data_IF_187821186217
#
_entry.id   IF_187821186217
#
_cell.length_a   1.000
_cell.length_b   1.000
_cell.length_c   1.000
_cell.angle_alpha   90.00
_cell.angle_beta   90.00
_cell.angle_gamma   90.00
#
_symmetry.space_group_name_H-M   'P 1'
#
loop_
_entity.id
_entity.type
_entity.pdbx_description
1 polymer ?
#
# COMPACT_ATOMS: atom_id res chain seq x y z
N UNK A 1 16.36 4.67 -35.69
CA UNK A 1 15.61 5.37 -36.13
C UNK A 1 14.54 5.39 -34.97
N UNK A 2 14.48 6.50 -34.21
CA UNK A 2 13.32 6.93 -33.01
C UNK A 2 12.02 6.69 -33.68
N UNK A 3 10.92 5.98 -33.32
CA UNK A 3 9.81 6.85 -33.02
C UNK A 3 9.71 6.42 -31.79
N UNK A 4 9.51 8.05 -30.92
CA UNK A 4 8.91 8.33 -29.70
C UNK A 4 7.68 8.94 -29.95
N UNK A 5 7.10 7.76 -29.65
CA UNK A 5 5.10 7.67 -29.80
C UNK A 5 5.22 8.88 -28.64
N UNK A 6 4.76 10.23 -29.09
CA UNK A 6 4.19 11.44 -28.80
C UNK A 6 2.71 10.84 -28.37
N UNK A 7 2.55 10.39 -27.33
CA UNK A 7 0.93 10.13 -26.30
C UNK A 7 0.71 12.06 -26.67
N UNK A 8 0.55 12.56 -27.39
CA UNK A 8 -0.57 13.69 -27.50
C UNK A 8 -1.49 13.91 -26.40
N UNK A 9 -1.28 14.39 -25.08
CA UNK A 9 -2.23 14.87 -24.32
C UNK A 9 -3.39 15.55 -25.29
N UNK A 10 -4.28 14.35 -25.81
CA UNK A 10 -5.68 15.16 -26.24
C UNK A 10 -6.52 15.93 -25.42
N UNK A 11 -6.17 16.93 -25.03
CA UNK A 11 -6.54 18.42 -24.21
C UNK A 11 -7.47 18.58 -25.77
N UNK A 12 -8.70 17.86 -25.68
CA UNK A 12 -9.83 18.01 -26.70
C UNK A 12 -10.13 19.75 -26.47
N UNK A 13 -9.33 20.71 -26.56
CA UNK A 13 -10.03 22.22 -26.87
C UNK A 13 -10.80 21.93 -27.93
N UNK A 14 -11.98 21.96 -27.18
CA UNK A 14 -13.54 21.97 -27.86
C UNK A 14 -13.74 23.50 -27.83
N UNK A 15 -13.40 24.42 -29.24
CA UNK A 15 -13.55 25.85 -28.27
C UNK A 15 -15.20 25.69 -28.86
N UNK A 16 -15.83 26.17 -27.99
CA UNK A 16 -17.69 26.06 -28.00
C UNK A 16 -17.58 26.86 -26.80
N UNK A 17 -17.66 28.25 -26.97
CA UNK A 17 -18.32 29.13 -26.16
C UNK A 17 -17.44 29.51 -24.61
N UNK A 18 -17.40 30.44 -24.41
CA UNK A 18 -16.82 31.03 -22.90
C UNK A 18 -17.79 30.55 -21.93
N UNK A 19 -18.02 29.13 -21.62
CA UNK A 19 -18.91 29.20 -20.33
C UNK A 19 -18.17 28.65 -19.44
N UNK A 20 -17.85 28.81 -18.38
CA UNK A 20 -17.70 28.64 -16.80
C UNK A 20 -17.19 27.26 -16.69
N UNK A 21 -15.71 26.92 -16.60
CA UNK A 21 -15.30 25.50 -16.59
C UNK A 21 -14.33 25.38 -15.12
N UNK A 22 -14.49 24.69 -14.12
CA UNK A 22 -13.63 24.72 -13.01
C UNK A 22 -13.00 22.84 -13.13
N UNK A 23 -11.51 23.12 -13.20
CA UNK A 23 -10.89 22.06 -13.31
C UNK A 23 -10.02 22.11 -12.27
N UNK A 24 -10.23 20.64 -12.15
CA UNK A 24 -9.02 20.25 -10.41
C UNK A 24 -8.26 18.81 -10.83
N UNK A 25 -6.76 19.43 -11.00
CA UNK A 25 -6.18 18.28 -11.04
C UNK A 25 -5.55 17.57 -10.28
N UNK A 26 -5.49 15.81 -9.89
CA UNK A 26 -4.97 15.40 -9.02
C UNK A 26 -5.89 15.66 -7.64
N UNK A 27 -6.99 15.70 -7.66
CA UNK A 27 -7.98 16.20 -6.68
C UNK A 27 -7.84 15.23 -5.49
N UNK A 28 -7.73 15.65 -4.15
CA UNK A 28 -7.24 15.04 -2.96
C UNK A 28 -8.74 14.28 -2.74
N UNK A 29 -8.55 13.23 -1.54
CA UNK A 29 -10.12 12.58 -1.43
C UNK A 29 -10.06 12.01 -0.44
N UNK A 30 -10.82 11.28 0.63
CA UNK A 30 -10.84 11.01 2.02
C UNK A 30 -11.07 9.30 2.60
N UNK A 31 -10.95 8.65 1.47
CA UNK A 31 -10.95 6.97 1.31
C UNK A 31 -11.66 6.83 0.15
N UNK A 32 -11.23 4.76 0.24
CA UNK A 32 -11.16 4.36 -1.21
C UNK A 32 -11.27 2.77 -0.94
N UNK A 33 -11.58 2.04 -1.26
CA UNK A 33 -11.60 1.06 -1.40
C UNK A 33 -10.50 0.32 -2.03
N UNK A 34 -10.27 0.53 -3.47
CA UNK A 34 -9.29 -0.01 -4.53
C UNK A 34 -8.26 0.87 -4.57
N UNK A 35 -6.90 0.31 -5.44
CA UNK A 35 -6.29 1.02 -5.93
C UNK A 35 -6.29 1.37 -7.57
N UNK A 36 -7.06 0.52 -8.25
CA UNK A 36 -7.31 -0.11 -9.33
C UNK A 36 -7.77 1.16 -10.18
N UNK A 37 -8.46 2.10 -9.46
CA UNK A 37 -8.46 3.51 -10.06
C UNK A 37 -7.95 4.78 -9.21
N UNK A 38 -8.05 5.84 -9.97
CA UNK A 38 -7.23 6.93 -9.26
C UNK A 38 -7.54 8.29 -10.51
N UNK A 39 -8.32 9.32 -9.70
CA UNK A 39 -8.30 10.78 -10.46
C UNK A 39 -7.59 11.48 -10.63
N UNK A 40 -7.46 11.78 -11.94
CA UNK A 40 -6.21 11.99 -12.46
C UNK A 40 -6.90 13.92 -12.98
N UNK A 41 -8.04 13.97 -13.06
CA UNK A 41 -8.59 15.48 -13.52
C UNK A 41 -10.40 15.04 -13.46
N UNK A 42 -10.72 16.01 -12.69
CA UNK A 42 -12.23 16.46 -13.07
C UNK A 42 -12.23 17.94 -13.32
N UNK A 43 -13.16 17.79 -14.65
CA UNK A 43 -13.80 18.96 -15.45
C UNK A 43 -15.24 19.73 -14.88
N UNK A 44 -15.59 20.17 -14.31
CA UNK A 44 -17.07 20.89 -14.29
C UNK A 44 -17.72 21.38 -15.33
N UNK A 45 -18.43 21.10 -16.12
CA UNK A 45 -19.03 22.09 -17.12
C UNK A 45 -20.79 22.27 -17.32
N UNK A 46 -21.34 22.61 -18.20
CA UNK A 46 -23.07 23.54 -17.77
C UNK A 46 -24.15 21.75 -17.97
N UNK A 47 -23.06 21.25 -18.82
CA UNK A 47 -24.36 20.00 -19.10
C UNK A 47 -23.58 18.61 -19.07
N UNK A 48 -22.48 19.03 -18.46
CA UNK A 48 -21.55 17.32 -18.26
C UNK A 48 -20.38 17.71 -16.87
N UNK A 49 -20.27 16.67 -16.21
CA UNK A 49 -18.89 16.31 -15.31
C UNK A 49 -18.35 15.44 -15.88
N UNK A 50 -16.63 15.89 -16.15
CA UNK A 50 -15.76 14.77 -16.86
C UNK A 50 -14.82 14.68 -15.58
N UNK A 51 -14.76 13.13 -15.96
CA UNK A 51 -13.39 12.40 -15.01
C UNK A 51 -12.84 11.73 -15.32
N UNK A 52 -11.16 12.62 -15.63
CA UNK A 52 -10.09 11.45 -16.32
C UNK A 52 -9.58 10.53 -15.17
N UNK A 53 -9.60 9.44 -15.65
CA UNK A 53 -8.81 8.84 -14.57
C UNK A 53 -8.14 7.77 -15.18
N UNK A 54 -6.92 7.22 -14.31
CA UNK A 54 -5.51 5.67 -14.80
C UNK A 54 -6.69 4.77 -13.91
N UNK A 55 -6.70 4.03 -14.54
CA UNK A 55 -6.68 2.66 -14.12
C UNK A 55 -5.23 1.74 -14.02
N UNK A 56 -5.53 1.33 -13.43
CA UNK A 56 -4.40 0.19 -12.88
C UNK A 56 -4.35 -1.31 -12.59
N UNK A 57 -3.69 -2.07 -13.51
CA UNK A 57 -3.98 -3.72 -13.14
C UNK A 57 -2.89 -4.46 -13.79
N UNK A 58 -2.38 -5.58 -13.90
CA UNK A 58 -1.44 -6.64 -14.30
C UNK A 58 -2.43 -6.79 -15.77
N UNK A 59 -1.05 -6.99 -16.46
CA UNK A 59 -1.83 -7.13 -17.85
C UNK A 59 -2.23 -8.30 -18.31
N UNK A 60 -3.63 -7.82 -18.63
CA UNK A 60 -4.55 -8.91 -18.97
C UNK A 60 -5.62 -8.43 -18.02
N UNK A 61 -5.41 -8.58 -17.30
CA UNK A 61 -6.77 -7.78 -16.03
C UNK A 61 -8.07 -7.33 -16.66
N UNK A 62 -8.90 -7.87 -16.07
CA UNK A 62 -9.94 -7.01 -17.18
C UNK A 62 -10.57 -6.06 -16.52
N UNK A 63 -10.92 -4.72 -17.00
CA UNK A 63 -11.59 -3.71 -16.14
C UNK A 63 -12.72 -3.23 -17.31
N UNK A 64 -13.72 -2.94 -16.47
CA UNK A 64 -14.95 -2.37 -17.36
C UNK A 64 -15.37 -1.27 -15.80
N UNK A 65 -16.46 0.11 -16.91
CA UNK A 65 -17.28 0.71 -15.46
C UNK A 65 -18.68 0.38 -15.82
N UNK A 66 -19.49 0.01 -14.82
CA UNK A 66 -20.78 -0.37 -14.63
C UNK A 66 -21.61 0.74 -14.76
N UNK A 67 -22.76 0.72 -15.63
CA UNK A 67 -23.57 1.58 -16.14
C UNK A 67 -24.33 2.29 -15.11
N UNK A 68 -24.43 1.56 -14.31
CA UNK A 68 -25.34 2.23 -13.16
C UNK A 68 -24.32 3.06 -11.95
N UNK A 69 -22.94 3.33 -12.66
CA UNK A 69 -22.07 4.07 -11.76
C UNK A 69 -22.61 5.73 -11.68
N UNK A 70 -22.25 6.53 -10.82
CA UNK A 70 -22.78 7.47 -9.98
C UNK A 70 -21.61 8.69 -9.55
N UNK A 71 -21.78 9.78 -9.66
CA UNK A 71 -21.41 10.58 -8.71
C UNK A 71 -22.44 11.17 -7.44
N UNK A 72 -21.90 10.90 -6.02
CA UNK A 72 -22.85 11.20 -5.41
C UNK A 72 -22.45 12.50 -4.75
N UNK A 73 -23.21 13.24 -4.49
CA UNK A 73 -23.10 15.06 -3.94
C UNK A 73 -23.93 15.57 -3.28
N UNK A 74 -23.82 16.09 -2.05
CA UNK A 74 -25.62 16.15 -1.48
C UNK A 74 -26.27 15.52 -0.89
N UNK A 75 -26.25 14.04 -1.21
CA UNK A 75 -27.19 13.29 -1.08
C UNK A 75 -28.01 12.98 -2.50
N UNK A 76 -27.26 13.39 -3.59
CA UNK A 76 -28.02 13.21 -4.78
C UNK A 76 -27.10 12.42 -5.59
N UNK A 77 -27.47 11.75 -6.57
CA UNK A 77 -26.82 10.91 -7.21
C UNK A 77 -26.92 11.30 -9.01
N UNK A 78 -25.95 11.70 -9.74
CA UNK A 78 -25.64 12.25 -11.02
C UNK A 78 -25.05 10.88 -11.98
N UNK A 79 -25.83 10.40 -12.26
CA UNK A 79 -25.44 9.29 -13.63
C UNK A 79 -24.65 9.10 -14.60
N UNK A 80 -24.20 8.05 -14.86
CA UNK A 80 -23.40 8.29 -15.88
C UNK A 80 -23.77 8.20 -17.22
N UNK A 81 -22.89 8.98 -18.22
CA UNK A 81 -23.93 9.03 -19.31
C UNK A 81 -22.91 8.34 -20.57
N UNK A 82 -21.80 7.57 -19.96
CA UNK A 82 -20.62 7.20 -20.51
C UNK A 82 -19.02 7.31 -20.70
N UNK A 83 -18.03 6.92 -21.68
CA UNK A 83 -16.61 7.71 -21.59
C UNK A 83 -16.01 6.71 -22.85
N UNK A 84 -15.11 7.69 -22.75
CA UNK A 84 -14.24 7.40 -24.15
C UNK A 84 -12.21 6.79 -23.13
N UNK A 85 -11.68 5.88 -23.73
CA UNK A 85 -10.67 5.03 -23.64
C UNK A 85 -10.82 3.64 -23.58
N UNK A 86 -12.41 3.29 -23.33
CA UNK A 86 -13.07 1.56 -23.41
C UNK A 86 -14.53 2.08 -24.27
N UNK A 87 -14.49 0.44 -24.54
CA UNK A 87 -15.64 0.58 -24.96
C UNK A 87 -17.13 0.02 -23.50
N UNK A 88 -18.26 0.58 -24.07
CA UNK A 88 -19.02 1.05 -22.80
C UNK A 88 -19.78 -0.27 -22.75
N UNK A 89 -19.97 -0.97 -21.19
CA UNK A 89 -19.93 -1.71 -20.59
C UNK A 89 -19.59 -3.41 -21.18
N UNK A 90 -18.30 -2.93 -21.46
CA UNK A 90 -17.29 -4.40 -21.98
C UNK A 90 -15.89 -3.90 -21.34
N UNK A 91 -16.14 -5.57 -21.12
CA UNK A 91 -14.85 -5.88 -20.14
C UNK A 91 -13.29 -5.82 -21.08
N UNK A 92 -12.25 -4.29 -20.78
CA UNK A 92 -11.46 -4.39 -21.55
C UNK A 92 -10.13 -4.51 -20.71
N UNK A 93 -9.16 -5.08 -21.54
CA UNK A 93 -7.72 -5.34 -20.89
C UNK A 93 -6.89 -4.61 -20.92
N UNK A 94 -6.23 -4.80 -19.69
CA UNK A 94 -5.68 -3.80 -18.98
C UNK A 94 -3.95 -4.10 -19.93
N UNK A 95 -3.06 -3.07 -20.90
CA UNK A 95 -2.15 -3.11 -21.62
C UNK A 95 -0.74 -3.66 -21.03
N UNK A 96 0.16 -4.28 -21.59
CA UNK A 96 1.44 -4.40 -20.82
C UNK A 96 2.44 -3.53 -20.20
N UNK A 97 1.73 -2.16 -20.14
CA UNK A 97 2.13 -1.08 -19.61
C UNK A 97 2.13 -1.31 -18.01
N UNK A 98 0.39 -1.85 -17.83
CA UNK A 98 -0.35 -2.12 -16.29
C UNK A 98 -0.62 -1.00 -16.34
N UNK A 99 -0.77 0.15 -17.13
CA UNK A 99 -1.91 1.06 -16.94
C UNK A 99 -2.36 1.57 -17.80
N UNK A 100 -3.47 1.92 -17.91
CA UNK A 100 -4.60 2.77 -19.16
C UNK A 100 -5.57 4.19 -18.40
N UNK A 101 -5.75 5.14 -19.20
CA UNK A 101 -6.25 6.25 -19.34
C UNK A 101 -8.01 6.47 -19.91
N UNK A 102 -8.70 7.04 -18.95
CA UNK A 102 -10.24 6.97 -19.57
C UNK A 102 -10.47 8.49 -19.11
N UNK A 103 -11.86 8.83 -19.74
CA UNK A 103 -12.52 10.17 -19.24
C UNK A 103 -13.84 9.46 -19.17
N UNK A 104 -14.22 9.81 -18.07
CA UNK A 104 -15.88 9.03 -17.51
C UNK A 104 -16.46 10.38 -17.85
N UNK A 105 -17.92 10.49 -18.02
CA UNK A 105 -19.41 11.11 -18.17
C UNK A 105 -19.74 10.84 -17.24
N UNK A 106 -20.01 12.11 -16.69
CA UNK A 106 -21.99 12.08 -16.04
C UNK A 106 -22.24 13.11 -16.15
N UNK A 107 -23.73 13.21 -15.70
CA UNK A 107 -24.74 14.17 -15.69
C UNK A 107 -23.57 15.70 -14.53
N UNK A 108 -24.11 16.96 -15.07
CA UNK A 108 -23.61 17.92 -14.67
C UNK A 108 -23.92 18.08 -12.96
N UNK A 109 -22.57 18.18 -12.38
CA UNK A 109 -22.45 18.71 -10.88
C UNK A 109 -22.42 20.22 -10.61
N UNK A 110 -23.28 20.89 -9.57
CA UNK A 110 -23.51 22.02 -9.71
C UNK A 110 -22.11 22.65 -9.26
N UNK A 111 -22.18 23.48 -10.33
CA UNK A 111 -20.27 24.58 -10.10
C UNK A 111 -20.15 25.30 -8.71
N UNK A 112 -20.99 25.09 -7.49
CA UNK A 112 -20.44 25.20 -6.20
C UNK A 112 -20.00 24.00 -5.31
N UNK A 113 -20.26 22.67 -6.25
CA UNK A 113 -19.71 21.47 -4.92
C UNK A 113 -18.63 21.65 -4.97
N UNK A 114 -18.48 21.47 -3.23
CA UNK A 114 -17.39 21.01 -2.68
C UNK A 114 -16.54 20.04 -2.76
N UNK A 115 -16.79 18.65 -2.39
CA UNK A 115 -16.59 17.35 -3.10
C UNK A 115 -17.54 16.58 -3.13
N UNK A 116 -17.45 15.20 -3.52
CA UNK A 116 -18.26 14.35 -4.37
C UNK A 116 -17.68 12.68 -4.07
N UNK A 117 -18.64 11.72 -4.03
CA UNK A 117 -18.24 10.85 -3.95
C UNK A 117 -18.22 9.67 -5.69
N UNK A 118 -17.40 9.07 -5.86
CA UNK A 118 -17.58 8.31 -6.85
C UNK A 118 -17.91 6.81 -6.41
N UNK A 119 -19.06 6.32 -7.11
CA UNK A 119 -19.72 4.99 -6.76
C UNK A 119 -20.55 4.48 -8.04
N UNK A 120 -19.12 3.14 -8.27
CA UNK A 120 -18.98 2.66 -9.32
C UNK A 120 -20.58 1.61 -9.72
N UNK A 121 -20.71 0.64 -8.52
CA UNK A 121 -22.33 0.01 -8.46
C UNK A 121 -22.69 0.72 -7.02
N UNK A 122 -23.85 1.16 -7.17
CA UNK A 122 -24.39 1.84 -5.85
C UNK A 122 -25.11 0.76 -5.33
N UNK A 123 -26.05 -0.13 -5.76
CA UNK A 123 -26.54 -1.02 -5.08
C UNK A 123 -25.90 -2.50 -4.72
N UNK A 124 -24.09 -2.10 -4.80
CA UNK A 124 -23.51 -3.28 -4.82
C UNK A 124 -22.23 -2.95 -3.50
N UNK A 125 -21.90 -3.36 -2.51
CA UNK A 125 -20.41 -3.49 -2.40
C UNK A 125 -19.37 -4.16 -3.06
N UNK A 126 -19.58 -4.33 -3.86
CA UNK A 126 -18.55 -5.17 -4.83
C UNK A 126 -17.93 -3.85 -5.62
N UNK A 127 -18.56 -2.58 -6.02
CA UNK A 127 -17.64 -1.60 -6.69
C UNK A 127 -17.04 -0.69 -6.33
N UNK A 128 -16.28 -0.29 -7.63
CA UNK A 128 -15.11 0.62 -7.04
C UNK A 128 -15.97 2.15 -6.39
N UNK A 129 -15.23 2.31 -5.21
CA UNK A 129 -15.48 3.44 -4.36
C UNK A 129 -14.81 4.22 -4.31
N UNK A 130 -14.30 5.90 -4.29
CA UNK A 130 -13.67 6.83 -3.98
C UNK A 130 -15.14 8.09 -3.19
N UNK A 131 -14.35 7.97 -1.88
CA UNK A 131 -15.25 8.64 -1.16
C UNK A 131 -14.60 9.98 -0.92
N UNK A 132 -15.43 11.72 -1.21
CA UNK A 132 -14.62 12.61 -0.86
C UNK A 132 -14.13 13.40 -1.55
N UNK A 133 -13.79 13.12 -2.90
CA UNK A 133 -13.42 13.84 -3.68
C UNK A 133 -13.02 15.47 -3.85
N UNK A 134 -12.25 16.22 -3.64
CA UNK A 134 -12.42 17.44 -3.17
C UNK A 134 -11.95 18.24 -4.56
N UNK A 135 -12.73 18.92 -4.48
CA UNK A 135 -12.77 20.16 -5.66
C UNK A 135 -12.66 21.80 -5.71
N UNK A 136 -11.78 21.78 -4.15
CA UNK A 136 -11.45 22.83 -3.76
C UNK A 136 -10.02 22.91 -3.70
N UNK A 137 -9.23 21.83 -4.36
CA UNK A 137 -7.86 21.31 -4.33
C UNK A 137 -7.32 21.42 -3.23
N UNK A 138 -7.79 21.71 -1.90
CA UNK A 138 -7.39 21.35 -0.70
C UNK A 138 -7.59 19.30 -0.12
N UNK A 139 -6.62 19.26 0.78
CA UNK A 139 -6.67 17.99 1.62
C UNK A 139 -7.96 18.75 2.25
N UNK A 140 -8.62 17.33 2.62
CA UNK A 140 -9.66 17.21 3.64
C UNK A 140 -9.35 17.18 4.47
N UNK A 141 -10.79 18.17 5.78
CA UNK A 141 -10.55 18.90 7.09
C UNK A 141 -10.18 17.21 7.63
N UNK A 142 -9.40 16.86 9.02
CA UNK A 142 -9.29 15.75 9.32
C UNK A 142 -8.97 16.60 10.65
N UNK A 143 -9.71 16.44 12.13
CA UNK A 143 -9.43 17.10 13.48
C UNK A 143 -8.39 16.10 13.96
N UNK A 144 -6.89 16.37 13.79
CA UNK A 144 -6.16 16.04 14.33
C UNK A 144 -5.98 16.65 16.26
N UNK A 145 -6.02 15.21 16.97
CA UNK A 145 -5.18 16.06 18.59
C UNK A 145 -4.82 16.99 18.63
N UNK A 146 -4.53 17.54 19.33
CA UNK A 146 -3.29 18.79 19.92
C UNK A 146 -2.45 17.53 20.62
N UNK A 147 -2.40 17.41 21.07
CA UNK A 147 -1.23 16.43 21.47
C UNK A 147 -0.63 15.83 20.62
N UNK A 148 -0.97 15.67 19.29
CA UNK A 148 0.21 14.78 18.08
C UNK A 148 -0.11 15.69 16.69
N UNK A 149 -0.41 17.31 17.18
CA UNK A 149 -0.15 18.27 16.03
C UNK A 149 1.54 18.40 15.97
N UNK A 150 2.07 18.87 17.22
CA UNK A 150 4.11 19.00 17.27
C UNK A 150 3.89 17.86 18.53
N UNK A 151 3.84 16.38 18.20
CA UNK A 151 4.28 15.38 18.86
C UNK A 151 5.59 15.55 18.19
N UNK A 152 6.05 15.23 19.64
CA UNK A 152 8.08 14.95 18.93
C UNK A 152 8.33 13.56 18.76
N UNK A 153 9.24 13.13 18.11
CA UNK A 153 9.45 11.82 18.56
C UNK A 153 9.86 11.39 19.36
N UNK A 154 9.24 9.49 19.55
CA UNK A 154 9.54 9.30 20.71
C UNK A 154 11.20 9.02 20.96
N UNK A 155 11.80 8.57 22.01
CA UNK A 155 12.78 8.22 22.37
C UNK A 155 12.64 6.63 21.92
N UNK A 156 13.63 6.27 21.09
CA UNK A 156 14.12 4.86 20.78
C UNK A 156 14.29 4.31 21.43
N UNK A 157 13.96 2.89 22.59
CA UNK A 157 14.64 2.30 23.39
C UNK A 157 15.38 1.08 22.91
N UNK A 158 16.70 0.88 23.33
CA UNK A 158 17.02 -0.36 22.87
C UNK A 158 16.45 -1.84 22.57
N UNK A 159 16.16 -2.63 21.71
CA UNK A 159 15.75 -3.67 21.46
C UNK A 159 15.64 -4.33 22.50
N UNK A 160 14.01 -5.14 23.22
CA UNK A 160 14.63 -5.87 24.51
C UNK A 160 14.93 -7.69 23.91
N UNK A 161 15.55 -8.03 25.22
CA UNK A 161 16.01 -9.58 24.97
C UNK A 161 15.01 -10.46 24.34
N UNK A 162 15.30 -11.33 23.08
CA UNK A 162 14.26 -12.08 22.43
C UNK A 162 14.06 -13.15 23.04
N UNK A 163 13.39 -13.13 24.53
CA UNK A 163 13.60 -14.35 25.34
C UNK A 163 11.71 -14.23 25.18
N UNK A 164 11.67 -15.48 25.87
CA UNK A 164 10.33 -16.35 25.96
C UNK A 164 9.61 -15.12 27.21
N UNK A 165 8.54 -14.78 26.76
CA UNK A 165 8.02 -14.39 28.12
C UNK A 165 6.34 -14.16 27.84
N UNK A 166 5.60 -14.81 27.47
CA UNK A 166 4.22 -14.68 27.09
C UNK A 166 3.40 -13.63 28.01
N UNK A 167 2.94 -12.57 26.97
CA UNK A 167 2.06 -11.69 27.77
C UNK A 167 0.94 -11.48 27.01
N UNK A 168 -0.19 -10.76 27.50
CA UNK A 168 -1.62 -10.07 26.88
C UNK A 168 -0.73 -9.06 26.24
N UNK A 169 -0.60 -8.66 25.34
CA UNK A 169 -0.50 -6.92 24.62
C UNK A 169 -1.51 -6.22 24.02
N UNK A 170 -1.64 -4.92 24.31
CA UNK A 170 -2.89 -4.75 23.48
C UNK A 170 -2.74 -3.74 22.85
N UNK A 171 -3.36 -3.44 21.76
CA UNK A 171 -3.42 -2.39 20.05
C UNK A 171 -4.40 -2.11 20.37
N UNK A 172 -4.64 -0.49 20.66
CA UNK A 172 -5.51 0.32 20.63
C UNK A 172 -5.62 1.82 19.96
N UNK A 173 -6.20 2.44 19.64
CA UNK A 173 -6.39 3.40 18.74
C UNK A 173 -7.27 3.97 18.28
N UNK A 174 -7.34 4.93 17.29
CA UNK A 174 -7.94 5.92 16.17
C UNK A 174 -8.22 5.70 14.91
N UNK A 175 -8.86 5.90 14.39
CA UNK A 175 -8.79 6.35 12.56
C UNK A 175 -9.47 7.18 12.30
N UNK A 176 -8.62 8.92 12.07
CA UNK A 176 -8.88 10.08 12.03
C UNK A 176 -9.62 10.13 10.82
N UNK A 177 -10.92 10.93 10.66
CA UNK A 177 -11.88 11.09 9.55
C UNK A 177 -12.13 9.92 9.12
N UNK A 178 -12.29 8.64 10.21
CA UNK A 178 -13.31 7.43 9.66
C UNK A 178 -15.03 8.10 10.01
N UNK A 179 -15.44 6.56 8.91
CA UNK A 179 -16.96 6.74 9.14
C UNK A 179 -17.01 5.53 8.28
N UNK A 180 -18.42 4.85 9.16
CA UNK A 180 -18.86 3.87 8.64
C UNK A 180 -19.04 3.35 7.32
N UNK A 181 -19.90 4.23 6.95
CA UNK A 181 -19.81 4.32 5.33
C UNK A 181 -18.92 4.17 4.46
N UNK A 182 -17.80 4.91 4.28
CA UNK A 182 -16.65 4.39 3.76
C UNK A 182 -16.46 2.67 3.87
N UNK A 183 -16.79 1.95 4.73
CA UNK A 183 -16.19 0.52 4.84
C UNK A 183 -14.99 0.02 5.07
N UNK A 184 -14.72 0.80 5.78
CA UNK A 184 -12.62 0.86 6.02
C UNK A 184 -12.69 -0.70 6.70
N UNK A 185 -11.69 -1.62 6.17
CA UNK A 185 -11.89 -2.73 7.09
C UNK A 185 -10.01 -2.49 8.17
N UNK A 186 -10.10 -3.19 9.76
CA UNK A 186 -8.88 -3.26 10.00
C UNK A 186 -8.68 -4.75 10.33
N UNK A 187 -7.40 -4.69 9.95
CA UNK A 187 -7.27 -6.33 9.93
C UNK A 187 -5.96 -6.42 10.74
N UNK A 188 -5.87 -7.40 11.74
CA UNK A 188 -3.79 -7.68 12.30
C UNK A 188 -3.65 -8.97 11.78
N UNK A 189 -2.43 -8.98 11.56
CA UNK A 189 -1.99 -10.27 11.39
C UNK A 189 -0.63 -10.36 12.59
N UNK A 190 -0.78 -11.37 13.20
CA UNK A 190 0.67 -12.04 13.52
C UNK A 190 1.90 -12.61 13.02
N UNK A 191 3.02 -12.27 13.53
CA UNK A 191 3.70 -12.70 12.19
C UNK A 191 3.85 -13.84 12.32
N UNK A 192 4.24 -14.38 10.45
CA UNK A 192 3.84 -15.69 10.55
C UNK A 192 4.17 -16.49 10.15
N UNK A 193 3.83 -17.42 11.80
CA UNK A 193 4.63 -18.66 12.10
C UNK A 193 4.54 -19.65 11.60
N UNK A 194 3.20 -19.51 10.89
CA UNK A 194 2.68 -20.60 9.91
C UNK A 194 2.39 -20.10 8.39
N UNK A 195 2.80 -20.55 7.67
CA UNK A 195 2.56 -20.39 5.59
C UNK A 195 1.71 -20.51 5.43
N UNK A 196 0.75 -21.63 6.21
CA UNK A 196 -0.46 -22.11 5.99
C UNK A 196 -1.69 -21.32 6.32
N UNK A 197 -1.85 -20.65 6.88
CA UNK A 197 -3.09 -19.63 7.21
C UNK A 197 -2.54 -18.79 7.85
N UNK A 198 -2.98 -17.34 6.67
CA UNK A 198 -2.72 -16.29 6.86
C UNK A 198 -4.34 -16.02 7.61
N UNK A 199 -4.53 -16.26 8.37
CA UNK A 199 -6.16 -15.62 9.09
C UNK A 199 -5.85 -14.43 9.77
N UNK A 200 -5.88 -13.41 9.21
CA UNK A 200 -5.37 -12.11 9.83
C UNK A 200 -6.76 -11.86 10.76
N UNK A 201 -6.76 -11.44 11.70
CA UNK A 201 -8.40 -11.05 12.58
C UNK A 201 -8.87 -9.83 12.34
N UNK A 202 -9.68 -9.89 12.02
CA UNK A 202 -10.87 -8.37 11.50
C UNK A 202 -11.01 -8.15 12.95
N UNK A 203 -10.79 -6.49 13.13
CA UNK A 203 -10.97 -5.62 14.08
C UNK A 203 -11.92 -5.20 14.09
N UNK A 204 -12.48 -5.19 15.05
CA UNK A 204 -14.28 -4.62 15.20
C UNK A 204 -13.73 -2.78 15.34
N UNK A 205 -14.32 -1.86 14.20
CA UNK A 205 -14.24 -0.39 14.62
C UNK A 205 -15.46 0.38 15.19
N UNK A 206 -15.37 0.88 16.00
CA UNK A 206 -16.51 1.71 16.58
C UNK A 206 -17.09 2.89 15.82
N UNK A 207 -17.98 3.48 16.09
CA UNK A 207 -18.90 4.45 14.66
C UNK A 207 -17.52 5.72 15.06
N UNK A 208 -17.05 6.16 16.35
CA UNK A 208 -15.96 7.25 16.31
C UNK A 208 -14.61 7.04 15.72
N UNK A 209 -14.37 5.71 14.86
CA UNK A 209 -13.67 5.49 14.55
C UNK A 209 -12.14 4.38 15.75
N UNK A 210 -12.63 4.66 16.69
CA UNK A 210 -11.96 3.76 17.81
C UNK A 210 -12.12 2.06 17.93
N UNK A 211 -10.84 2.08 18.13
CA UNK A 211 -10.42 0.18 18.32
C UNK A 211 -9.76 0.00 19.26
N UNK A 212 -9.63 -1.55 19.68
CA UNK A 212 -9.27 -1.81 20.57
C UNK A 212 -8.63 -3.80 20.86
N UNK A 213 -7.90 -4.48 20.59
CA UNK A 213 -7.77 -5.55 19.89
C UNK A 213 -6.58 -5.85 21.44
N UNK A 214 -6.90 -6.86 21.58
CA UNK A 214 -6.18 -7.53 22.59
C UNK A 214 -4.95 -9.15 21.87
N UNK A 215 -3.98 -9.43 22.09
CA UNK A 215 -3.61 -11.02 21.85
C UNK A 215 -2.43 -11.10 22.42
N UNK A 216 -2.03 -12.13 22.42
CA UNK A 216 -0.80 -13.06 22.77
C UNK A 216 0.17 -13.01 22.26
N UNK A 217 1.22 -12.02 22.66
CA UNK A 217 2.22 -11.74 22.55
C UNK A 217 3.70 -13.18 23.13
N UNK A 218 4.18 -13.83 22.31
CA UNK A 218 5.15 -14.71 23.15
C UNK A 218 6.60 -14.08 23.15
N UNK A 219 6.99 -13.44 22.19
CA UNK A 219 8.64 -12.76 22.21
C UNK A 219 8.23 -11.43 21.65
N UNK A 220 8.92 -10.75 22.03
CA UNK A 220 9.51 -9.08 21.05
C UNK A 220 9.32 -9.72 19.64
N UNK A 221 8.31 -9.25 19.04
CA UNK A 221 8.51 -9.48 17.57
C UNK A 221 7.40 -8.41 16.45
N UNK A 222 7.55 -8.35 15.50
CA UNK A 222 6.81 -8.14 14.21
C UNK A 222 5.40 -8.35 14.73
N UNK A 223 4.68 -7.70 13.93
CA UNK A 223 3.48 -7.57 13.40
C UNK A 223 2.95 -7.06 12.39
N UNK A 224 1.60 -6.70 11.94
CA UNK A 224 1.08 -6.00 10.82
C UNK A 224 -0.49 -5.95 11.13
N UNK A 225 -0.44 -4.33 11.13
CA UNK A 225 -2.27 -3.82 10.88
C UNK A 225 -2.30 -2.99 9.43
N UNK A 226 -3.42 -3.78 9.16
CA UNK A 226 -3.71 -3.84 8.04
C UNK A 226 -5.24 -2.56 7.89
N UNK A 227 -5.11 -1.47 7.23
CA UNK A 227 -5.84 -0.81 7.00
C UNK A 227 -6.66 -0.46 5.62
N UNK A 228 -7.34 -1.43 5.09
CA UNK A 228 -8.07 -1.61 3.65
C UNK A 228 -7.08 -1.93 3.36
N UNK A 229 -6.18 -1.50 2.34
CA UNK A 229 -5.07 -2.24 1.67
C UNK A 229 -3.77 -0.98 2.18
N UNK A 230 -3.94 -0.97 3.30
CA UNK A 230 -2.37 -0.28 3.60
C UNK A 230 -1.92 -1.09 4.78
N UNK A 231 -0.35 -1.23 4.38
CA UNK A 231 0.37 -2.09 5.69
C UNK A 231 0.88 -1.18 6.67
N UNK A 232 0.76 -1.19 7.97
CA UNK A 232 1.38 -0.69 9.05
C UNK A 232 1.93 -1.61 9.94
N UNK A 233 3.74 -1.72 10.08
CA UNK A 233 4.27 -2.46 10.46
C UNK A 233 4.27 -1.90 11.88
N UNK A 234 4.22 -3.26 12.99
CA UNK A 234 4.62 -2.60 13.79
C UNK A 234 5.39 -3.65 14.96
N UNK A 235 5.91 -3.26 16.07
CA UNK A 235 7.12 -3.99 17.06
C UNK A 235 6.47 -4.22 18.15
N UNK A 236 6.04 -5.43 18.33
CA UNK A 236 5.10 -5.51 19.87
C UNK A 236 5.77 -6.07 21.10
N UNK A 237 5.69 -6.03 21.90
CA UNK A 237 6.61 -6.51 23.02
C UNK A 237 5.31 -7.45 24.19
N UNK A 238 5.52 -8.91 24.45
CA UNK A 238 4.84 -9.29 25.52
C UNK A 238 4.44 -8.65 26.78
N UNK A 239 3.45 -8.33 26.90
CA UNK A 239 2.34 -7.81 28.10
C UNK A 239 2.42 -6.04 27.70
N UNK A 240 2.78 -5.82 26.70
CA UNK A 240 2.30 -4.23 26.05
C UNK A 240 1.53 -3.57 25.75
N UNK A 241 1.91 -2.24 25.68
CA UNK A 241 0.54 -1.68 25.19
C UNK A 241 0.99 -0.74 24.17
N UNK A 242 0.52 -0.55 22.70
CA UNK A 242 0.31 0.15 21.89
C UNK A 242 -0.51 1.01 21.29
N UNK A 243 -0.74 2.06 21.24
CA UNK A 243 -1.88 3.13 20.48
C UNK A 243 -1.60 3.55 19.49
N UNK A 244 -2.48 3.29 18.55
CA UNK A 244 -1.98 3.65 17.40
C UNK A 244 -3.45 4.65 16.57
N UNK A 245 -2.78 5.94 16.33
CA UNK A 245 -3.65 6.98 15.56
C UNK A 245 -3.33 7.02 14.00
N UNK A 246 -4.32 6.94 13.34
CA UNK A 246 -4.26 6.65 12.03
C UNK A 246 -4.86 8.24 11.47
N UNK A 247 -4.35 8.78 10.41
CA UNK A 247 -4.56 9.44 8.99
C UNK A 247 -5.54 9.13 8.18
N UNK A 248 -6.69 8.60 7.83
CA UNK A 248 -7.70 8.13 6.93
C UNK A 248 -6.89 8.25 5.83
N UNK A 249 -7.32 9.73 5.40
CA UNK A 249 -6.58 10.26 3.75
C UNK A 249 -5.47 10.18 3.67
N UNK A 250 -4.34 10.57 4.52
CA UNK A 250 -2.83 10.52 4.78
C UNK A 250 -2.34 9.12 4.01
N UNK A 251 -2.86 8.01 4.86
CA UNK A 251 -2.34 6.47 4.59
C UNK A 251 -2.69 6.44 3.19
N UNK A 252 -4.24 6.71 2.74
CA UNK A 252 -4.23 6.54 1.24
C UNK A 252 -3.55 7.33 0.20
N UNK A 253 -3.15 8.88 0.47
CA UNK A 253 -2.38 8.90 -0.41
C UNK A 253 -0.63 8.58 -0.27
N UNK A 254 -0.51 8.02 1.14
CA UNK A 254 1.50 7.51 0.94
C UNK A 254 0.91 6.15 -0.41
N UNK A 255 -0.01 5.70 -0.73
CA UNK A 255 -0.02 4.64 -1.41
C UNK A 255 -0.96 4.94 -2.61
N UNK A 256 -1.07 6.55 -2.98
CA UNK A 256 -1.42 7.15 -4.72
C UNK A 256 -0.39 7.22 -5.59
N UNK A 257 -0.54 6.79 -6.99
CA UNK A 257 0.85 6.87 -7.43
C UNK A 257 0.70 7.96 -8.42
N UNK A 258 -0.96 8.75 -8.27
CA UNK A 258 -1.01 10.00 -8.77
C UNK A 258 -0.12 11.05 -7.69
N UNK A 259 -0.56 11.05 -6.29
CA UNK A 259 -0.71 11.80 -5.20
C UNK A 259 0.53 11.85 -4.93
N UNK A 260 1.32 10.35 -4.41
CA UNK A 260 2.89 10.35 -4.31
C UNK A 260 3.51 11.56 -4.95
N UNK A 261 3.45 11.31 -6.74
CA UNK A 261 4.44 12.29 -7.43
C UNK A 261 4.17 13.74 -7.32
N UNK A 262 2.99 14.03 -6.97
CA UNK A 262 2.99 15.34 -6.50
C UNK A 262 3.49 15.80 -5.06
N UNK A 263 3.72 14.92 -4.13
CA UNK A 263 4.53 15.02 -2.96
C UNK A 263 6.12 14.58 -2.92
N UNK A 264 6.47 15.69 -2.44
CA UNK A 264 8.27 15.34 -2.84
C UNK A 264 8.73 14.59 -1.38
N UNK A 265 8.29 13.42 -1.32
CA UNK A 265 8.91 12.07 -0.50
C UNK A 265 8.59 12.09 1.07
N UNK A 266 7.71 13.00 1.53
CA UNK A 266 7.55 12.95 2.60
C UNK A 266 5.59 12.60 2.91
N UNK A 267 6.23 11.41 4.11
CA UNK A 267 4.76 10.89 4.39
C UNK A 267 4.41 11.84 6.38
N UNK A 268 4.53 12.86 5.96
CA UNK A 268 4.04 13.84 7.17
C UNK A 268 2.82 12.73 7.62
N UNK A 269 2.65 12.23 8.81
CA UNK A 269 1.46 12.77 9.50
C UNK A 269 0.42 11.46 9.48
N UNK A 270 0.68 10.36 8.61
CA UNK A 270 0.39 9.57 8.75
C UNK A 270 -0.43 8.26 9.82
N UNK A 271 0.23 7.70 10.64
CA UNK A 271 0.49 7.24 11.83
C UNK A 271 1.25 7.73 12.99
N UNK A 272 0.47 8.03 14.32
CA UNK A 272 1.22 8.06 15.51
C UNK A 272 1.19 6.74 16.30
N UNK A 273 2.20 6.61 17.01
CA UNK A 273 2.16 5.99 18.12
C UNK A 273 2.36 6.51 19.45
N UNK A 274 1.88 5.86 20.57
CA UNK A 274 2.11 6.33 22.02
C UNK A 274 2.02 4.76 22.49
N UNK A 275 2.98 5.10 23.36
CA UNK A 275 3.17 3.62 24.24
C UNK A 275 4.49 2.72 23.70
N UNK A 276 4.64 1.52 24.38
CA UNK A 276 5.34 0.62 24.14
C UNK A 276 6.20 0.66 23.12
N UNK A 277 7.49 1.00 22.99
CA UNK A 277 8.58 1.04 21.37
C UNK A 277 7.38 1.84 20.82
N UNK A 278 6.56 2.83 20.90
CA UNK A 278 6.40 4.08 20.02
C UNK A 278 7.65 4.51 19.01
N UNK A 279 8.51 4.66 19.44
CA UNK A 279 9.49 5.26 19.18
C UNK A 279 10.36 4.43 17.87
N UNK A 280 10.34 2.69 17.99
CA UNK A 280 11.08 2.33 17.05
C UNK A 280 9.95 1.97 16.32
N UNK A 281 8.05 1.92 16.53
CA UNK A 281 6.82 1.46 15.31
C UNK A 281 7.39 3.03 14.68
N UNK A 282 7.33 3.91 14.85
CA UNK A 282 7.96 5.43 13.85
C UNK A 282 9.06 5.22 13.46
N UNK A 283 9.81 4.52 13.71
CA UNK A 283 11.34 4.70 12.65
C UNK A 283 10.50 3.28 11.98
N UNK A 284 9.73 2.06 12.23
CA UNK A 284 9.50 1.39 11.22
C UNK A 284 8.86 1.77 10.39
N UNK A 285 8.21 2.56 10.56
CA UNK A 285 7.27 3.61 9.48
C UNK A 285 7.64 4.09 8.50
N UNK A 286 8.91 5.00 8.94
CA UNK A 286 9.91 5.64 7.71
C UNK A 286 10.58 4.88 7.21
N UNK A 287 10.77 3.74 7.78
CA UNK A 287 12.65 3.04 6.96
C UNK A 287 12.00 0.98 6.81
N UNK A 288 10.58 1.30 7.33
CA UNK A 288 10.10 -0.33 6.90
C UNK A 288 10.32 -0.57 5.68
N UNK A 289 10.29 0.28 4.70
CA UNK A 289 10.34 -0.51 3.15
C UNK A 289 11.73 -0.92 3.17
N UNK A 290 12.67 -1.20 3.59
CA UNK A 290 14.07 -1.82 4.02
C UNK A 290 14.20 -2.71 4.14
N UNK A 291 12.58 -3.65 4.93
CA UNK A 291 12.72 -4.68 5.84
C UNK A 291 12.78 -5.82 4.84
N UNK A 292 12.15 -5.45 3.24
CA UNK A 292 11.91 -6.98 2.49
C UNK A 292 12.28 -6.53 0.88
N UNK A 293 13.26 -7.74 0.60
CA UNK A 293 14.07 -7.69 -0.48
C UNK A 293 12.98 -8.36 -2.08
N UNK A 294 12.05 -8.55 -1.34
CA UNK A 294 10.47 -8.56 -2.26
C UNK A 294 9.10 -7.54 -2.27
N UNK A 295 9.97 -6.97 -1.66
CA UNK A 295 8.75 -5.83 -1.12
C UNK A 295 8.33 -4.80 -2.61
N UNK A 296 9.30 -5.27 -3.40
CA UNK A 296 9.21 -4.16 -4.69
C UNK A 296 7.87 -4.65 -5.49
N UNK A 297 7.46 -3.59 -6.19
CA UNK A 297 6.37 -3.83 -7.14
C UNK A 297 6.64 -4.74 -8.11
N UNK A 298 7.48 -4.62 -8.62
CA UNK A 298 8.23 -5.41 -9.89
C UNK A 298 9.20 -6.35 -9.32
N UNK A 299 9.12 -7.37 -8.37
CA UNK A 299 9.96 -7.98 -7.69
C UNK A 299 9.89 -9.37 -8.86
N UNK A 300 8.13 -9.81 -8.69
CA UNK A 300 7.81 -11.53 -9.33
C UNK A 300 8.39 -10.94 -10.91
N UNK A 301 8.00 -9.59 -11.63
CA UNK A 301 8.56 -9.25 -12.62
C UNK A 301 10.21 -9.63 -13.24
N UNK A 302 10.58 -9.08 -12.48
CA UNK A 302 12.01 -9.02 -12.32
C UNK A 302 12.77 -10.54 -12.08
N UNK A 303 12.21 -11.57 -11.47
CA UNK A 303 12.74 -12.69 -11.34
C UNK A 303 12.03 -13.84 -12.45
N UNK A 304 11.19 -13.35 -13.11
CA UNK A 304 10.35 -14.19 -13.81
C UNK A 304 11.78 -14.93 -14.98
N UNK A 305 11.76 -15.97 -15.08
CA UNK A 305 12.45 -16.91 -16.27
C UNK A 305 14.03 -17.08 -15.79
N UNK A 306 14.30 -16.38 -14.63
CA UNK A 306 15.38 -16.64 -14.34
C UNK A 306 16.03 -17.97 -13.82
N UNK A 307 17.16 -18.32 -14.04
CA UNK A 307 17.77 -19.79 -13.32
C UNK A 307 18.22 -19.72 -11.87
N UNK A 308 18.09 -20.71 -11.08
CA UNK A 308 18.49 -20.13 -9.38
C UNK A 308 19.59 -19.86 -9.29
N UNK A 309 20.53 -19.70 -9.92
CA UNK A 309 21.77 -19.12 -10.01
C UNK A 309 21.75 -17.27 -10.18
N UNK A 310 21.08 -17.34 -11.61
CA UNK A 310 20.28 -15.80 -11.59
C UNK A 310 19.73 -15.33 -10.52
N UNK A 311 18.75 -15.74 -9.97
CA UNK A 311 17.89 -15.24 -8.89
C UNK A 311 18.82 -15.28 -7.68
N UNK A 312 19.50 -16.32 -7.15
CA UNK A 312 20.77 -15.85 -6.23
C UNK A 312 21.41 -15.04 -6.11
N UNK A 313 21.95 -14.49 -6.89
CA UNK A 313 23.13 -13.26 -7.59
C UNK A 313 21.87 -11.81 -7.27
N UNK A 314 20.75 -12.12 -8.47
CA UNK A 314 19.78 -10.72 -7.73
C UNK A 314 19.98 -10.42 -6.54
N UNK A 315 19.20 -11.50 -5.92
CA UNK A 315 18.68 -11.07 -4.28
C UNK A 315 20.36 -10.75 -3.58
N UNK A 316 21.37 -11.70 -3.90
CA UNK A 316 22.42 -10.90 -2.98
C UNK A 316 22.89 -9.63 -3.52
N UNK A 317 22.45 -8.96 -4.81
CA UNK A 317 23.19 -7.42 -4.90
C UNK A 317 22.28 -6.85 -4.24
N UNK A 318 20.40 -6.88 -4.54
CA UNK A 318 19.73 -6.61 -3.71
C UNK A 318 20.12 -6.33 -1.76
N UNK A 319 20.28 -7.34 -1.40
CA UNK A 319 20.30 -6.95 -0.09
C UNK A 319 21.74 -6.61 0.21
N UNK A 320 22.89 -6.21 -0.52
CA UNK A 320 24.02 -5.60 -0.45
C UNK A 320 23.80 -4.03 -0.48
N UNK A 321 23.00 -3.71 -1.77
CA UNK A 321 22.41 -2.47 -1.74
C UNK A 321 21.65 -1.89 -0.57
N UNK A 322 20.68 -2.84 0.17
CA UNK A 322 20.13 -2.70 1.47
C UNK A 322 20.80 -2.15 2.65
N UNK A 323 21.96 -3.14 2.88
CA UNK A 323 22.66 -3.36 3.92
C UNK A 323 23.53 -1.87 3.55
N UNK A 324 23.75 -1.27 2.20
CA UNK A 324 24.42 0.08 2.32
C UNK A 324 23.75 0.90 2.93
N UNK A 325 22.45 0.96 2.27
CA UNK A 325 21.74 2.24 2.28
C UNK A 325 21.25 2.31 4.42
N UNK A 326 21.27 0.82 4.50
CA UNK A 326 21.08 0.95 6.38
C UNK A 326 22.52 1.73 6.93
N UNK A 327 23.72 1.21 6.65
CA UNK A 327 24.99 2.13 7.20
C UNK A 327 24.82 3.47 7.21
N UNK A 328 24.48 3.83 5.72
CA UNK A 328 24.54 5.29 5.11
C UNK A 328 23.57 6.45 6.13
N UNK A 329 22.18 5.72 6.61
CA UNK A 329 21.25 6.31 7.41
C UNK A 329 21.60 5.78 8.24
N UNK A 330 21.74 7.99 9.06
CA UNK A 330 22.45 8.73 9.68
C UNK A 330 21.53 8.97 10.54
N UNK A 331 20.07 8.74 10.21
CA UNK A 331 18.71 9.50 11.14
C UNK A 331 17.85 8.03 11.52
N UNK A 332 18.57 7.04 11.49
CA UNK A 332 18.15 5.65 11.84
C UNK A 332 18.55 4.87 13.56
N UNK A 333 17.82 4.86 14.55
CA UNK A 333 18.70 4.47 15.57
C UNK A 333 19.33 3.20 15.47
N UNK A 334 19.88 2.85 16.41
CA UNK A 334 21.29 1.71 16.43
C UNK A 334 19.72 -0.14 17.01
N UNK A 335 18.52 0.55 17.53
CA UNK A 335 17.69 -0.42 17.44
C UNK A 335 17.08 -0.89 16.09
N UNK A 336 16.17 -0.02 15.64
CA UNK A 336 15.52 -0.19 14.50
C UNK A 336 16.64 -0.73 13.06
N UNK A 337 17.84 0.09 12.96
CA UNK A 337 18.76 -0.43 12.46
C UNK A 337 18.96 -2.06 12.42
N UNK A 338 19.26 -2.88 13.65
CA UNK A 338 19.45 -4.71 14.35
C UNK A 338 18.54 -5.04 13.82
N UNK A 339 17.17 -4.27 13.78
CA UNK A 339 15.41 -4.84 13.91
C UNK A 339 15.45 -5.34 12.61
N UNK A 340 16.05 -4.14 11.25
CA UNK A 340 15.67 -4.15 9.78
C UNK A 340 16.71 -5.21 9.22
N UNK A 341 17.89 -5.52 9.60
CA UNK A 341 19.22 -5.91 9.65
C UNK A 341 18.84 -7.67 9.90
N UNK A 342 17.83 -7.71 10.85
CA UNK A 342 17.80 -9.28 11.36
C UNK A 342 16.68 -9.97 10.51
N UNK A 343 15.54 -8.46 9.74
CA UNK A 343 14.56 -8.79 8.92
C UNK A 343 14.92 -9.16 7.60
N UNK A 344 16.36 -8.21 6.48
CA UNK A 344 16.73 -8.51 5.74
C UNK A 344 17.56 -10.10 5.66
N UNK A 345 18.41 -10.32 6.44
CA UNK A 345 19.21 -11.47 6.85
C UNK A 345 18.37 -12.62 6.61
N UNK A 346 17.35 -12.77 7.31
CA UNK A 346 15.99 -13.63 7.17
C UNK A 346 14.98 -13.82 6.08
N UNK A 347 14.97 -12.56 5.64
CA UNK A 347 14.29 -12.58 4.03
C UNK A 347 15.30 -13.48 3.14
N UNK A 348 16.56 -12.60 3.19
CA UNK A 348 17.50 -13.32 1.98
C UNK A 348 17.44 -15.01 1.75
N UNK A 349 17.39 -15.29 3.39
CA UNK A 349 17.32 -17.38 3.59
C UNK A 349 16.19 -17.37 3.23
N UNK A 350 15.39 -17.12 3.71
CA UNK A 350 13.96 -17.60 3.48
C UNK A 350 13.43 -17.57 1.61
N UNK A 351 14.02 -16.64 0.99
CA UNK A 351 14.06 -16.01 -0.69
C UNK A 351 14.63 -17.44 -1.23
N UNK A 352 15.93 -17.17 -0.74
CA UNK A 352 16.65 -17.81 -1.65
C UNK A 352 16.37 -19.75 -1.01
N UNK A 353 16.19 -19.63 0.11
CA UNK A 353 15.61 -21.29 0.57
C UNK A 353 14.85 -21.82 0.01
N UNK A 354 13.39 -21.01 -0.91
CA UNK A 354 12.19 -21.36 -1.54
C UNK A 354 12.30 -20.89 -2.94
N UNK A 355 13.39 -20.76 -3.55
CA UNK A 355 13.15 -20.55 -4.79
C UNK A 355 12.98 -21.10 -5.61
N UNK A 356 12.75 -22.45 -5.44
CA UNK A 356 11.69 -23.31 -6.56
C UNK A 356 10.42 -22.76 -6.80
N UNK A 357 9.87 -22.46 -5.68
CA UNK A 357 8.38 -22.08 -5.58
C UNK A 357 8.87 -20.12 -5.84
N UNK A 358 9.29 -19.23 -5.65
CA UNK A 358 9.40 -18.04 -5.77
C UNK A 358 9.39 -17.84 -7.80
N UNK A 359 10.61 -19.22 -8.32
CA UNK A 359 10.81 -18.81 -9.44
C UNK A 359 9.76 -19.37 -10.29
N UNK A 360 8.66 -20.42 -9.49
CA UNK A 360 7.82 -21.40 -9.98
C UNK A 360 6.23 -20.59 -10.34
N UNK A 361 6.17 -19.63 -9.38
CA UNK A 361 5.14 -18.35 -9.28
C UNK A 361 5.41 -17.36 -9.76
N UNK A 362 6.72 -16.80 -10.27
CA UNK A 362 7.18 -15.48 -11.12
C UNK A 362 6.16 -15.41 -11.78
N UNK A 363 5.76 -16.27 -13.07
CA UNK A 363 5.04 -16.29 -14.13
C UNK A 363 3.61 -15.64 -13.97
N UNK A 364 2.96 -16.43 -13.02
CA UNK A 364 1.67 -16.25 -12.95
C UNK A 364 1.44 -14.86 -12.28
N UNK A 365 2.44 -14.77 -10.81
CA UNK A 365 2.36 -13.07 -10.40
C UNK A 365 2.55 -11.66 -11.26
N UNK A 366 3.61 -11.99 -12.19
CA UNK A 366 4.14 -10.86 -12.98
C UNK A 366 2.95 -10.93 -14.39
N UNK A 367 1.85 -11.74 -13.88
CA UNK A 367 1.24 -11.85 -15.45
C UNK A 367 2.01 -11.92 -16.84
N UNK A 368 3.27 -12.26 -16.99
CA UNK A 368 3.82 -12.67 -18.04
C UNK A 368 3.56 -14.51 -18.67
N UNK A 369 2.67 -14.33 -19.61
CA UNK A 369 2.66 -15.48 -20.77
C UNK A 369 3.68 -16.15 -21.13
N UNK A 370 3.42 -17.27 -21.23
CA UNK A 370 4.80 -18.18 -22.12
C UNK A 370 5.56 -18.25 -22.07
N UNK A 371 6.37 -17.67 -20.57
CA UNK A 371 7.49 -18.29 -20.23
C UNK A 371 7.93 -19.40 -20.11
N UNK A 372 9.36 -19.42 -20.45
CA UNK A 372 9.39 -21.40 -20.17
C UNK A 372 10.19 -21.23 -18.77
N UNK A 373 9.76 -22.24 -18.04
CA UNK A 373 10.36 -22.71 -16.77
C UNK A 373 11.94 -22.70 -17.32
N UNK A 374 12.76 -22.46 -16.60
CA UNK A 374 13.94 -22.65 -16.51
C UNK A 374 14.47 -23.78 -15.53
N UNK A 375 15.67 -24.70 -15.83
CA UNK A 375 15.98 -25.34 -15.04
C UNK A 375 16.01 -25.18 -13.46
N UNK A 376 15.52 -26.02 -12.56
CA UNK A 376 15.34 -25.54 -11.26
C UNK A 376 16.42 -26.28 -10.48
N UNK A 377 17.36 -27.03 -11.02
CA UNK A 377 18.29 -28.32 -10.49
C UNK A 377 19.39 -27.28 -10.10
N UNK A 378 19.92 -27.83 -8.74
CA UNK A 378 21.03 -26.98 -7.89
C UNK A 378 21.78 -27.93 -7.41
N UNK A 379 23.22 -27.93 -7.43
CA UNK A 379 23.89 -28.82 -6.42
C UNK A 379 23.52 -27.80 -5.02
N UNK A 380 23.03 -28.57 -4.07
CA UNK A 380 22.56 -27.99 -2.78
C UNK A 380 23.38 -26.91 -1.71
N UNK A 381 24.68 -28.20 -2.02
CA UNK A 381 25.75 -27.84 -1.37
C UNK A 381 26.50 -26.53 -1.45
N UNK A 382 26.57 -26.50 -2.46
CA UNK A 382 26.97 -25.17 -3.22
C UNK A 382 26.17 -23.62 -3.22
N UNK A 383 25.20 -24.21 -4.13
CA UNK A 383 23.77 -23.24 -3.85
C UNK A 383 23.23 -22.56 -2.39
N UNK A 384 22.82 -23.11 -1.49
CA UNK A 384 22.57 -22.36 -0.16
C UNK A 384 23.94 -22.58 0.89
N UNK A 385 25.21 -22.61 0.46
CA UNK A 385 26.51 -22.52 1.39
C UNK A 385 26.22 -21.01 2.09
N UNK A 386 26.04 -19.84 1.44
CA UNK A 386 26.43 -18.44 1.69
C UNK A 386 25.28 -18.10 2.50
N UNK A 387 23.85 -18.75 2.03
CA UNK A 387 23.01 -18.07 3.26
C UNK A 387 23.14 -18.67 4.71
N UNK A 388 24.05 -20.42 4.64
CA UNK A 388 24.05 -21.14 6.33
C UNK A 388 25.00 -20.31 6.73
N UNK A 389 26.06 -19.52 6.07
CA UNK A 389 27.01 -18.83 6.79
C UNK A 389 26.79 -17.07 7.49
N UNK A 390 25.53 -17.00 6.71
CA UNK A 390 24.24 -15.78 7.71
C UNK A 390 24.92 -15.80 9.33
N UNK A 391 25.20 -14.58 9.65
CA UNK A 391 25.11 -14.68 11.31
C UNK A 391 23.93 -14.55 12.00
N UNK A 392 22.92 -13.99 11.07
CA UNK A 392 21.65 -13.82 11.83
C UNK A 392 21.18 -15.65 12.40
N UNK A 393 21.64 -16.76 11.76
CA UNK A 393 21.35 -17.86 12.13
C UNK A 393 21.95 -18.76 13.47
N UNK A 394 22.88 -17.80 13.65
CA UNK A 394 23.62 -18.16 15.04
C UNK A 394 23.84 -17.36 15.88
N UNK A 395 22.59 -15.79 15.96
CA UNK A 395 22.47 -14.96 16.76
C UNK A 395 21.08 -14.74 17.63
N UNK A 396 21.20 -14.26 18.86
CA UNK A 396 19.71 -14.20 19.71
C UNK A 396 18.68 -13.29 18.74
N UNK A 397 18.77 -12.45 17.66
CA UNK A 397 18.12 -11.51 17.10
C UNK A 397 17.66 -12.32 15.82
N UNK A 398 17.55 -13.79 15.36
CA UNK A 398 16.99 -14.41 14.75
C UNK A 398 15.45 -14.48 15.14
N UNK A 399 15.23 -14.47 16.59
CA UNK A 399 14.06 -14.40 17.07
C UNK A 399 12.89 -13.46 17.02
N UNK A 400 13.89 -11.74 16.52
CA UNK A 400 12.72 -10.92 15.99
C UNK A 400 11.96 -10.98 14.73
N UNK A 401 12.60 -12.26 14.15
CA UNK A 401 12.16 -12.64 13.07
C UNK A 401 11.07 -14.16 12.84
N UNK A 402 9.98 -13.37 13.07
CA UNK A 402 9.16 -15.34 13.70
C UNK A 402 8.68 -15.94 12.61
N UNK A 403 10.05 -16.26 11.64
CA UNK A 403 9.75 -17.62 10.59
C UNK A 403 10.75 -18.56 11.27
N UNK A 404 11.14 -18.64 13.10
CA UNK A 404 11.49 -19.67 13.69
C UNK A 404 11.03 -20.58 14.35
N UNK A 405 10.85 -21.68 14.30
CA UNK A 405 10.89 -22.88 15.34
C UNK A 405 11.27 -23.70 14.35
#
# INVERSE_FOLDING_TARGET
>A
MKNIGLVCLLLVSICCGLQAKKIVKVPYFMACNTRSIEVEQVTLGKDTTWLAVRLYGMQGDKVRIDSTAVLRASGKDYGYLGNTGFARDEWTHIPASGEMTAVLKFSPLPMDTESFDFVETPDSDEGWVIYGIQLNGEKPRVDIPERLRNKKPDEVLPLPGPELNMGKTVIKGQILGYKPEYGVTLRYYDSPWFFMYFTGKDLKIAEDGTFRYETEVLLPSGATLWISRSKIELFLVPGGELDVTINLPEIFYSQSRLLSRKRDGVTDNCVWFEGDYAGLNTELLLFGEMNSLSGADDFYADICGMTPQAYKKYLFRHYEDMQKKLVKNKDMSQACRTYIRANLDMNLFSLIYNYKSNLSYAPMLSGRKGVKRADMTVDSTSYFKEILQLDILHTPEQKYYNYYT
#
